data_IF_523255816370
#
_entry.id   IF_523255816370
#
_cell.length_a   1.000
_cell.length_b   1.000
_cell.length_c   1.000
_cell.angle_alpha   90.00
_cell.angle_beta   90.00
_cell.angle_gamma   90.00
#
_symmetry.space_group_name_H-M   'P 1'
#
loop_
_entity.id
_entity.type
_entity.pdbx_description
1 polymer ?
#
# COMPACT_ATOMS: atom_id res chain seq x y z
N UNK A 1 39.05 1.36 -6.41
CA UNK A 1 37.75 1.52 -7.82
C UNK A 1 37.16 0.01 -7.19
N UNK A 2 35.62 0.36 -6.13
CA UNK A 2 35.08 -0.68 -6.06
C UNK A 2 34.18 -0.86 -7.25
N UNK A 3 33.99 -2.04 -7.83
CA UNK A 3 32.89 -1.93 -8.95
C UNK A 3 31.93 -2.36 -8.26
N UNK A 4 30.72 -1.54 -7.92
CA UNK A 4 29.87 -1.77 -7.59
C UNK A 4 28.49 -2.40 -8.68
N UNK A 5 29.40 -3.75 -9.44
CA UNK A 5 28.39 -4.65 -10.49
C UNK A 5 27.44 -5.00 -9.44
N UNK A 6 26.20 -3.94 -9.21
CA UNK A 6 25.08 -4.58 -8.94
C UNK A 6 25.04 -6.51 -9.77
N UNK A 7 24.71 -7.31 -9.32
CA UNK A 7 24.75 -8.09 -9.87
C UNK A 7 22.36 -8.10 -10.13
N UNK A 8 22.95 -7.80 -11.59
CA UNK A 8 21.15 -7.51 -12.12
C UNK A 8 21.08 -8.80 -12.35
N UNK A 9 21.02 -9.93 -11.54
CA UNK A 9 20.36 -10.89 -12.29
C UNK A 9 19.00 -10.46 -12.71
N UNK A 10 18.50 -11.26 -13.73
CA UNK A 10 17.09 -10.77 -14.44
C UNK A 10 15.95 -11.50 -13.39
N UNK A 11 14.99 -10.80 -13.43
CA UNK A 11 13.90 -10.79 -12.42
C UNK A 11 13.51 -12.55 -12.76
N UNK A 12 13.08 -13.11 -11.91
CA UNK A 12 12.71 -14.73 -12.52
C UNK A 12 11.08 -14.62 -11.60
N UNK A 13 10.17 -14.54 -12.77
CA UNK A 13 8.86 -14.73 -11.94
C UNK A 13 8.35 -16.32 -11.64
N UNK A 14 9.10 -17.09 -11.56
CA UNK A 14 8.67 -18.48 -10.73
C UNK A 14 9.17 -18.76 -9.75
N UNK A 15 10.17 -17.59 -9.24
CA UNK A 15 10.73 -17.14 -7.73
C UNK A 15 9.42 -16.06 -7.15
N UNK A 16 9.12 -15.36 -8.01
CA UNK A 16 8.07 -14.53 -7.63
C UNK A 16 6.76 -15.18 -6.57
N UNK A 17 6.39 -15.56 -5.50
CA UNK A 17 5.27 -15.37 -4.91
C UNK A 17 4.04 -15.19 -5.45
N UNK A 18 4.42 -13.87 -6.03
CA UNK A 18 2.84 -12.48 -6.31
C UNK A 18 3.22 -12.91 -8.11
N UNK A 19 3.63 -13.62 -8.98
CA UNK A 19 3.16 -14.30 -10.04
C UNK A 19 2.48 -15.05 -10.34
N UNK A 20 2.22 -15.79 -8.79
CA UNK A 20 1.22 -16.98 -9.15
C UNK A 20 -0.08 -15.85 -8.66
N UNK A 21 -1.26 -15.94 -9.58
CA UNK A 21 -2.94 -15.73 -9.12
C UNK A 21 -3.82 -16.11 -7.87
N UNK A 22 -3.39 -17.53 -7.38
CA UNK A 22 -4.11 -18.13 -6.58
C UNK A 22 -3.33 -18.09 -4.79
N UNK A 23 -2.41 -17.48 -5.29
CA UNK A 23 -1.62 -16.20 -3.64
C UNK A 23 -1.81 -15.17 -3.73
N UNK A 24 -2.37 -14.75 -4.82
CA UNK A 24 -3.30 -13.36 -4.49
C UNK A 24 -4.23 -12.97 -4.17
N UNK A 25 -5.31 -14.63 -4.12
CA UNK A 25 -6.19 -14.63 -3.54
C UNK A 25 -6.49 -15.10 -2.07
N UNK A 26 -5.28 -16.12 -1.90
CA UNK A 26 -5.25 -17.03 -0.67
C UNK A 26 -4.21 -16.53 0.32
N UNK A 27 -3.52 -16.01 0.03
CA UNK A 27 -2.32 -14.86 1.32
C UNK A 27 -2.38 -13.50 1.55
N UNK A 28 -3.44 -12.93 0.80
CA UNK A 28 -3.70 -11.64 0.77
C UNK A 28 -3.61 -11.28 2.18
N UNK A 29 -2.96 -10.23 2.84
CA UNK A 29 -3.10 -9.89 4.20
C UNK A 29 -4.14 -9.39 4.43
N UNK A 30 -5.21 -9.65 5.56
CA UNK A 30 -6.45 -8.73 5.79
C UNK A 30 -6.09 -7.31 6.48
N UNK A 31 -6.22 -6.38 5.28
CA UNK A 31 -5.78 -4.69 5.92
C UNK A 31 -7.19 -4.72 7.05
N UNK A 32 -6.44 -3.73 8.27
CA UNK A 32 -7.21 -3.02 9.13
C UNK A 32 -8.49 -2.41 8.64
N UNK A 33 -9.32 -2.54 9.02
CA UNK A 33 -10.49 -1.41 9.04
C UNK A 33 -10.08 -0.40 8.78
N UNK A 34 -9.72 0.96 7.72
CA UNK A 34 -9.37 2.22 8.28
C UNK A 34 -10.66 3.12 8.63
N UNK A 35 -11.30 2.95 9.65
CA UNK A 35 -12.34 3.90 9.70
C UNK A 35 -12.25 3.90 11.50
N UNK A 36 -10.94 5.08 12.14
CA UNK A 36 -11.26 5.91 13.05
C UNK A 36 -10.50 7.11 12.71
N UNK A 37 -11.72 8.20 12.37
CA UNK A 37 -11.05 9.62 11.86
C UNK A 37 -11.98 9.95 11.29
N UNK A 38 -13.24 9.42 10.42
CA UNK A 38 -13.99 10.26 10.06
C UNK A 38 -15.37 10.89 10.71
N UNK A 39 -14.97 11.51 11.98
CA UNK A 39 -16.09 12.16 12.82
C UNK A 39 -15.43 13.51 12.48
N UNK A 40 -15.45 13.65 11.39
CA UNK A 40 -15.28 15.87 11.55
C UNK A 40 -16.40 16.40 11.77
N UNK A 41 -16.36 16.66 12.77
CA UNK A 41 -17.33 17.62 12.97
C UNK A 41 -17.51 18.59 12.25
N UNK A 42 -18.85 18.61 12.19
CA UNK A 42 -19.49 19.77 11.13
C UNK A 42 -19.43 20.85 10.97
N UNK A 43 -18.68 21.08 9.71
CA UNK A 43 -18.46 22.13 9.32
C UNK A 43 -19.81 23.19 9.07
N UNK A 44 -20.13 23.58 10.28
CA UNK A 44 -21.07 24.77 10.08
C UNK A 44 -20.11 25.86 9.97
N UNK A 45 -19.87 26.31 8.72
CA UNK A 45 -19.35 27.48 8.27
C UNK A 45 -21.01 28.57 8.05
N UNK A 46 -20.64 29.25 9.78
CA UNK A 46 -21.39 30.37 10.37
C UNK A 46 -20.08 31.48 10.66
N UNK A 47 -19.61 32.09 9.25
CA UNK A 47 -18.58 32.92 9.37
C UNK A 47 -19.48 34.18 9.49
N UNK A 48 -19.91 34.29 10.79
CA UNK A 48 -20.65 36.18 11.25
C UNK A 48 -19.97 36.80 11.41
N UNK A 49 -19.68 37.51 10.46
CA UNK A 49 -18.70 38.92 11.04
C UNK A 49 -19.62 40.14 10.37
N UNK A 50 -19.57 40.36 12.24
CA UNK A 50 -21.10 41.64 11.68
C UNK A 50 -19.71 42.95 11.30
#
# INVERSE_FOLDING_TARGET
>A
MSSTDGSADPYDAAEDPDADPDNLLSKAPQQPDQAEGEDEPDETGDTGRS
#
